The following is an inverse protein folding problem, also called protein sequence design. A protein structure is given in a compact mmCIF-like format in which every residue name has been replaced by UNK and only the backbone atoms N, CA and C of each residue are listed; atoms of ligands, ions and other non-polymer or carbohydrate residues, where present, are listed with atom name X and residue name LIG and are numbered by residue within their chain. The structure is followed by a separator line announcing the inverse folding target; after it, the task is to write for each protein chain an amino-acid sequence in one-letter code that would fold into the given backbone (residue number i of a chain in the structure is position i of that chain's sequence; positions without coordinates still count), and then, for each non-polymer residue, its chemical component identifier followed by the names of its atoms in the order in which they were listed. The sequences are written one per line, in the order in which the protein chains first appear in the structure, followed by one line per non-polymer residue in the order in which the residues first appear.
data_IF_059443931557
#
_entry.id   IF_059443931557
#
_cell.length_a   1.000
_cell.length_b   1.000
_cell.length_c   1.000
_cell.angle_alpha   90.00
_cell.angle_beta   90.00
_cell.angle_gamma   90.00
#
_symmetry.space_group_name_H-M   'P 1'
#
loop_
_entity.id
_entity.type
_entity.pdbx_description
1 polymer ?
#
# COMPACT_ATOMS: atom_id res chain seq x y z
N UNK A 1 29.37 37.62 -14.04
CA UNK A 1 28.59 35.84 -14.01
C UNK A 1 29.74 34.95 -13.70
N UNK A 2 29.49 33.94 -12.33
CA UNK A 2 30.51 33.17 -11.77
C UNK A 2 30.43 31.66 -12.85
N UNK A 3 30.95 31.60 -13.63
CA UNK A 3 30.97 29.92 -13.98
C UNK A 3 31.43 29.12 -13.18
N UNK A 4 30.52 27.87 -12.51
CA UNK A 4 30.81 26.95 -11.02
C UNK A 4 31.29 26.31 -12.37
N UNK A 5 32.27 25.62 -11.86
CA UNK A 5 33.75 24.88 -12.43
C UNK A 5 33.06 23.53 -11.50
N UNK A 6 32.51 22.68 -12.14
CA UNK A 6 31.86 21.35 -11.90
C UNK A 6 33.27 20.60 -12.03
N UNK A 7 33.44 19.49 -11.07
CA UNK A 7 35.05 18.90 -10.80
C UNK A 7 34.57 17.96 -11.48
N UNK A 8 35.37 17.49 -12.94
CA UNK A 8 36.10 16.58 -13.35
C UNK A 8 36.22 14.85 -12.90
N UNK A 9 35.88 14.88 -11.59
CA UNK A 9 36.50 13.53 -11.23
C UNK A 9 35.67 11.68 -11.71
N UNK A 10 34.85 12.01 -12.50
CA UNK A 10 34.02 10.70 -13.14
C UNK A 10 33.36 11.24 -14.50
N UNK A 11 33.99 10.35 -15.44
CA UNK A 11 33.77 10.66 -17.04
C UNK A 11 31.98 9.77 -16.99
N UNK A 12 31.24 10.89 -17.53
CA UNK A 12 30.07 9.67 -17.82
C UNK A 12 30.10 9.16 -18.89
N UNK A 13 29.77 7.46 -18.73
CA UNK A 13 29.65 6.46 -19.77
C UNK A 13 28.58 6.73 -20.57
N UNK A 14 27.65 7.70 -19.99
CA UNK A 14 26.09 7.91 -21.30
C UNK A 14 26.49 9.55 -21.86
N UNK A 15 26.26 9.40 -22.83
CA UNK A 15 26.18 11.20 -23.70
C UNK A 15 24.26 11.10 -23.30
N UNK A 16 24.00 12.41 -23.08
CA UNK A 16 22.60 12.58 -23.15
C UNK A 16 22.53 13.45 -24.56
N UNK A 17 21.98 12.37 -25.53
CA UNK A 17 21.86 13.40 -26.40
C UNK A 17 20.34 13.57 -27.05
N UNK A 18 20.34 14.46 -27.01
CA UNK A 18 19.27 15.63 -26.90
C UNK A 18 19.62 16.68 -25.60
N UNK A 19 19.56 18.03 -26.20
CA UNK A 19 19.45 19.55 -25.12
C UNK A 19 18.78 18.84 -24.00
N UNK A 20 17.99 19.28 -23.00
CA UNK A 20 17.25 19.57 -21.78
C UNK A 20 15.96 18.87 -22.53
N UNK A 21 15.32 18.01 -21.75
CA UNK A 21 13.81 17.78 -22.21
C UNK A 21 13.30 18.47 -21.49
N UNK A 22 12.35 19.01 -22.42
CA UNK A 22 11.02 20.14 -22.14
C UNK A 22 10.18 19.44 -21.17
N UNK A 23 10.27 20.05 -20.23
CA UNK A 23 9.06 19.64 -18.86
C UNK A 23 7.80 20.08 -19.80
N UNK A 24 7.09 19.81 -19.72
CA UNK A 24 5.30 20.60 -20.62
C UNK A 24 5.48 21.23 -19.49
N UNK A 25 4.87 22.52 -19.35
CA UNK A 25 4.74 23.92 -18.70
C UNK A 25 3.59 23.95 -18.05
N UNK A 26 2.41 23.36 -18.70
CA UNK A 26 1.29 23.15 -18.25
C UNK A 26 0.50 21.53 -18.11
N UNK A 27 1.23 20.83 -17.01
CA UNK A 27 0.66 19.34 -16.66
C UNK A 27 -0.80 19.64 -15.89
N UNK A 28 -2.12 19.05 -16.61
CA UNK A 28 -3.53 18.90 -15.77
C UNK A 28 -3.17 18.29 -14.96
N UNK A 29 -3.18 18.52 -13.53
CA UNK A 29 -3.37 17.80 -12.52
C UNK A 29 -4.94 17.69 -11.74
N UNK A 30 -5.62 18.26 -12.69
CA UNK A 30 -6.95 17.64 -12.95
C UNK A 30 -6.97 16.24 -12.73
N UNK A 31 -7.64 15.18 -11.43
CA UNK A 31 -7.78 14.63 -10.99
C UNK A 31 -8.45 13.68 -12.54
N UNK A 32 -7.96 11.95 -12.89
CA UNK A 32 -8.10 11.64 -14.22
C UNK A 32 -8.63 10.33 -13.32
N UNK A 33 -9.55 9.43 -14.19
CA UNK A 33 -9.75 8.24 -13.88
C UNK A 33 -8.74 7.56 -13.91
N UNK A 34 -8.44 6.22 -13.18
CA UNK A 34 -7.37 5.37 -13.61
C UNK A 34 -7.98 4.59 -14.47
N UNK A 35 -6.64 3.97 -15.63
CA UNK A 35 -6.81 3.15 -16.88
C UNK A 35 -7.91 2.20 -16.65
N UNK A 36 -7.54 1.55 -15.45
CA UNK A 36 -8.34 0.48 -15.35
C UNK A 36 -9.45 0.34 -14.16
N UNK A 37 -9.91 1.98 -14.43
CA UNK A 37 -11.33 1.87 -13.08
C UNK A 37 -12.33 1.10 -14.38
N UNK A 38 -13.24 0.50 -13.33
CA UNK A 38 -13.87 -0.25 -13.89
C UNK A 38 -15.15 0.25 -14.60
N UNK A 39 -15.26 1.72 -14.37
CA UNK A 39 -16.34 2.43 -15.55
C UNK A 39 -15.71 3.50 -16.38
N UNK A 40 -14.55 3.89 -15.72
CA UNK A 40 -13.69 5.19 -16.33
C UNK A 40 -14.18 6.40 -15.51
N UNK A 41 -15.01 5.95 -13.99
CA UNK A 41 -15.07 7.17 -13.29
C UNK A 41 -13.82 7.54 -12.42
N UNK A 42 -13.69 9.24 -12.21
CA UNK A 42 -13.56 9.11 -10.71
C UNK A 42 -13.82 8.68 -9.43
N UNK A 43 -13.68 8.82 -8.33
CA UNK A 43 -14.29 8.32 -7.59
C UNK A 43 -15.22 9.28 -6.37
N UNK A 44 -16.10 9.26 -7.02
CA UNK A 44 -17.24 10.56 -6.18
C UNK A 44 -17.78 11.50 -7.23
N UNK A 45 -17.43 11.15 -8.43
CA UNK A 45 -17.43 12.33 -9.93
C UNK A 45 -18.31 12.10 -10.49
N UNK A 46 -19.28 10.93 -10.50
CA UNK A 46 -20.01 10.17 -11.97
C UNK A 46 -21.65 10.16 -10.84
N UNK A 47 -22.93 10.99 -11.64
CA UNK A 47 -24.17 11.00 -11.26
C UNK A 47 -24.53 9.51 -12.44
N UNK A 48 -23.36 7.87 -12.05
CA UNK A 48 -24.11 7.33 -13.21
C UNK A 48 -23.52 6.11 -11.86
N UNK A 49 -24.51 5.96 -11.60
CA UNK A 49 -24.60 5.04 -10.12
C UNK A 49 -24.76 6.08 -8.82
N UNK A 50 -26.39 6.09 -8.72
CA UNK A 50 -26.73 6.09 -7.08
C UNK A 50 -26.32 4.58 -6.96
N UNK A 51 -25.13 5.01 -5.59
CA UNK A 51 -24.53 3.48 -4.99
C UNK A 51 -23.66 4.59 -4.60
N UNK A 52 -24.00 5.94 -3.32
CA UNK A 52 -23.59 6.25 -2.42
C UNK A 52 -24.06 4.88 -1.69
N UNK A 53 -23.89 3.86 -1.72
CA UNK A 53 -24.93 2.55 -1.34
C UNK A 53 -24.89 1.29 -2.12
N UNK A 54 -24.40 1.26 -3.51
CA UNK A 54 -23.90 -0.30 -4.04
C UNK A 54 -23.23 -0.60 -2.49
N UNK A 55 -23.57 -1.23 -1.69
CA UNK A 55 -22.78 -2.08 -0.36
C UNK A 55 -22.21 -2.87 -1.49
N UNK A 56 -20.77 -3.07 -1.73
CA UNK A 56 -19.83 -4.02 -2.27
C UNK A 56 -20.72 -5.93 -2.06
N UNK A 57 -21.33 -6.14 -2.46
CA UNK A 57 -22.27 -7.15 -2.17
C UNK A 57 -21.46 -8.49 -2.88
N UNK A 58 -20.66 -8.85 -1.93
CA UNK A 58 -20.00 -10.26 -1.86
C UNK A 58 -21.20 -11.02 -1.95
N UNK A 59 -20.98 -11.78 -3.17
CA UNK A 59 -22.06 -12.63 -3.26
C UNK A 59 -21.57 -14.12 -2.04
N UNK A 60 -20.62 -14.40 -1.80
CA UNK A 60 -19.88 -14.90 -0.54
C UNK A 60 -21.35 -14.87 0.65
N UNK A 61 -21.52 -16.06 0.79
CA UNK A 61 -22.87 -16.19 2.07
C UNK A 61 -21.67 -15.88 3.07
N UNK A 62 -22.50 -14.93 4.16
CA UNK A 62 -22.25 -13.93 5.35
C UNK A 62 -21.99 -14.96 6.81
N UNK A 63 -22.10 -16.34 6.30
CA UNK A 63 -22.38 -17.41 7.22
C UNK A 63 -21.66 -18.64 6.85
N UNK A 64 -20.76 -18.83 7.73
CA UNK A 64 -19.66 -20.02 6.75
C UNK A 64 -20.05 -21.47 6.71
N UNK A 65 -19.66 -22.00 5.71
CA UNK A 65 -20.24 -23.17 5.17
C UNK A 65 -19.83 -24.05 6.12
N UNK A 66 -20.88 -25.35 5.72
CA UNK A 66 -20.36 -26.86 7.02
C UNK A 66 -18.72 -26.80 7.12
N UNK A 67 -18.36 -27.13 7.99
CA UNK A 67 -16.51 -27.11 7.99
C UNK A 67 -15.65 -26.09 8.06
N UNK A 68 -16.38 -24.78 6.98
CA UNK A 68 -15.73 -23.08 7.25
C UNK A 68 -15.25 -22.63 8.68
N UNK A 69 -14.77 -21.73 9.20
CA UNK A 69 -14.53 -20.76 10.29
C UNK A 69 -13.98 -19.47 9.50
N UNK A 70 -14.76 -18.28 10.20
CA UNK A 70 -14.01 -17.01 9.64
C UNK A 70 -13.30 -17.11 11.01
N UNK A 71 -13.34 -17.49 12.01
CA UNK A 71 -12.24 -17.11 12.77
C UNK A 71 -10.95 -18.51 13.60
N UNK A 72 -10.14 -17.93 13.81
CA UNK A 72 -9.03 -19.35 14.02
C UNK A 72 -9.13 -19.70 15.94
N UNK A 73 -10.38 -19.02 16.26
CA UNK A 73 -10.53 -19.34 17.45
C UNK A 73 -11.64 -20.47 17.90
N UNK A 74 -12.32 -20.96 16.57
CA UNK A 74 -13.28 -21.45 16.00
C UNK A 74 -12.40 -23.26 15.69
N UNK A 75 -11.44 -23.32 15.38
CA UNK A 75 -10.39 -24.14 14.56
C UNK A 75 -10.12 -24.93 16.02
N UNK A 76 -9.17 -26.28 15.84
CA UNK A 76 -8.39 -26.84 17.11
C UNK A 76 -7.02 -26.51 17.34
N UNK A 77 -6.79 -26.65 18.35
CA UNK A 77 -5.72 -26.15 19.12
C UNK A 77 -4.25 -25.81 18.27
N UNK A 78 -4.27 -26.74 17.34
CA UNK A 78 -2.74 -26.93 16.83
C UNK A 78 -2.98 -24.97 15.91
N UNK A 79 -4.50 -24.42 15.59
CA UNK A 79 -4.40 -23.39 14.53
C UNK A 79 -4.97 -22.30 15.41
N UNK A 80 -4.72 -22.06 16.54
CA UNK A 80 -5.01 -21.15 17.18
C UNK A 80 -3.81 -20.12 18.29
N UNK A 81 -3.93 -18.90 17.92
CA UNK A 81 -2.69 -18.20 18.43
C UNK A 81 -2.73 -18.79 19.98
N UNK A 82 -0.93 -18.92 20.08
CA UNK A 82 -0.81 -19.44 21.47
C UNK A 82 -0.59 -17.90 22.34
N UNK A 83 -1.31 -17.66 23.78
CA UNK A 83 -1.37 -16.49 24.00
C UNK A 83 0.22 -16.34 24.68
N UNK A 84 1.06 -15.01 24.28
CA UNK A 84 2.19 -15.23 24.75
C UNK A 84 2.55 -15.52 26.25
N UNK A 85 3.74 -15.78 26.41
CA UNK A 85 3.74 -15.84 27.86
C UNK A 85 4.46 -14.96 28.86
N UNK A 86 4.03 -14.91 30.06
CA UNK A 86 4.65 -13.44 31.18
C UNK A 86 5.82 -13.22 30.63
N UNK A 87 7.05 -14.08 30.29
CA UNK A 87 8.48 -13.51 30.13
C UNK A 87 7.99 -12.83 28.70
N UNK A 88 7.56 -13.14 27.99
CA UNK A 88 7.35 -12.98 26.66
C UNK A 88 6.74 -11.43 26.40
N UNK A 89 6.05 -11.44 27.10
CA UNK A 89 5.14 -9.90 27.59
C UNK A 89 6.42 -9.13 28.22
N UNK A 90 7.08 -9.57 29.31
CA UNK A 90 7.89 -8.67 30.04
C UNK A 90 9.12 -8.07 29.19
N UNK A 91 9.43 -9.11 27.94
CA UNK A 91 10.76 -9.18 26.81
C UNK A 91 10.08 -8.12 25.63
N UNK A 92 8.41 -8.08 25.38
CA UNK A 92 8.11 -7.05 24.51
C UNK A 92 7.85 -5.46 25.08
N UNK A 93 7.49 -5.41 26.07
CA UNK A 93 7.38 -4.09 27.12
C UNK A 93 8.63 -3.75 27.07
N UNK A 94 9.70 -4.26 27.69
CA UNK A 94 10.82 -3.99 28.18
C UNK A 94 11.63 -4.02 26.76
N UNK A 95 11.36 -3.92 25.77
CA UNK A 95 11.92 -4.07 24.60
C UNK A 95 13.18 -5.08 24.46
N UNK A 96 13.02 -5.61 24.65
CA UNK A 96 14.48 -6.84 24.97
C UNK A 96 15.60 -6.76 25.72
N UNK A 97 15.33 -5.29 26.39
CA UNK A 97 16.57 -4.80 27.54
C UNK A 97 16.63 -5.80 28.86
N UNK A 98 15.29 -6.05 29.49
CA UNK A 98 15.93 -6.71 30.19
C UNK A 98 16.23 -8.16 30.28
N UNK A 99 16.23 -8.88 29.77
CA UNK A 99 17.24 -10.47 28.87
C UNK A 99 18.59 -10.56 28.61
N UNK A 100 19.29 -9.91 29.64
CA UNK A 100 20.75 -9.95 29.80
C UNK A 100 21.27 -11.52 29.45
N UNK A 101 21.55 -11.96 28.95
CA UNK A 101 22.22 -13.12 29.03
C UNK A 101 23.59 -13.37 29.79
#
# INVERSE_FOLDING_TARGET
MRAATRLFKHTPLIKFVGGPHTAPKNVSHAAKAHPMAPNGELPGSGSSGSSAGASYFNKNPVEPQNGEFFSRSQLSSRFRYKAPKEEEIDNVITGGAALVF
#
